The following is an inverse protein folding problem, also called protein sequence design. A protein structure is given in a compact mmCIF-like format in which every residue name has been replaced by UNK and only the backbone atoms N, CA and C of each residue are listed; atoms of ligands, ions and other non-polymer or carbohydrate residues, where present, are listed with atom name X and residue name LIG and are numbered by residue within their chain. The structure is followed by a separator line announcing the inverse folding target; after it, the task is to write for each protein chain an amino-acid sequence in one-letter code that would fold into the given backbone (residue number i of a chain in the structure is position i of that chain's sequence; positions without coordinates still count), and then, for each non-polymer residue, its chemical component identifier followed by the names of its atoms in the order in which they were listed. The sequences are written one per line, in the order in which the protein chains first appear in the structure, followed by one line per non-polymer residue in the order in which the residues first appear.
data_IF_748078517146
#
_entry.id   IF_748078517146
#
_cell.length_a   1.000
_cell.length_b   1.000
_cell.length_c   1.000
_cell.angle_alpha   90.00
_cell.angle_beta   90.00
_cell.angle_gamma   90.00
#
_symmetry.space_group_name_H-M   'P 1'
#
loop_
_entity.id
_entity.type
_entity.pdbx_description
1 polymer ?
#
# COMPACT_ATOMS: atom_id res chain seq x y z
N UNK A 1 -12.45 -21.57 -29.81
CA UNK A 1 -11.49 -20.58 -30.06
C UNK A 1 -12.20 -19.58 -29.26
N UNK A 2 -11.32 -19.89 -27.78
CA UNK A 2 -11.38 -18.85 -26.71
C UNK A 2 -10.39 -17.46 -26.74
N UNK A 3 -10.93 -16.32 -27.15
CA UNK A 3 -10.09 -15.37 -26.96
C UNK A 3 -10.05 -15.07 -25.44
N UNK A 4 -8.64 -15.46 -24.93
CA UNK A 4 -8.24 -14.95 -23.54
C UNK A 4 -8.02 -13.46 -23.98
N UNK A 5 -9.26 -12.58 -24.29
CA UNK A 5 -8.89 -11.28 -23.43
C UNK A 5 -8.51 -10.74 -22.40
N UNK A 6 -6.98 -10.85 -21.98
CA UNK A 6 -6.60 -10.01 -21.05
C UNK A 6 -6.45 -8.83 -21.29
N UNK A 7 -7.30 -8.16 -21.08
CA UNK A 7 -7.08 -6.31 -21.26
C UNK A 7 -6.73 -6.08 -19.82
N UNK A 8 -5.39 -5.50 -18.93
CA UNK A 8 -5.34 -5.46 -17.84
C UNK A 8 -5.12 -3.96 -17.61
N UNK A 9 -5.12 -3.66 -16.72
CA UNK A 9 -4.79 -2.39 -16.51
C UNK A 9 -3.49 -1.66 -16.76
N UNK A 10 -2.68 -2.40 -16.84
CA UNK A 10 -1.03 -2.67 -17.55
C UNK A 10 -0.91 -0.92 -18.42
N UNK A 11 -1.70 -0.44 -19.12
CA UNK A 11 -1.57 0.47 -19.89
C UNK A 11 -1.47 1.88 -19.31
N UNK A 12 -2.21 2.02 -17.49
CA UNK A 12 -2.21 2.97 -17.03
C UNK A 12 -0.97 3.52 -15.96
N UNK A 13 0.18 2.55 -15.88
CA UNK A 13 1.26 2.64 -15.06
C UNK A 13 2.65 3.08 -15.68
N UNK A 14 2.18 2.84 -17.10
CA UNK A 14 4.01 2.92 -18.07
C UNK A 14 4.29 4.80 -17.46
N UNK A 15 5.22 4.84 -17.08
CA UNK A 15 6.07 5.83 -16.97
C UNK A 15 5.13 7.52 -16.27
N UNK A 16 5.61 8.12 -15.10
CA UNK A 16 5.90 9.41 -14.92
C UNK A 16 6.93 9.73 -14.48
N UNK A 17 7.64 10.71 -14.91
CA UNK A 17 9.24 11.55 -14.74
C UNK A 17 9.72 11.26 -13.54
N UNK A 18 10.63 10.04 -13.08
CA UNK A 18 11.06 10.25 -11.90
C UNK A 18 10.31 9.45 -10.40
N UNK A 19 9.43 9.43 -10.67
CA UNK A 19 8.69 8.85 -9.69
C UNK A 19 7.64 7.74 -9.58
N UNK A 20 7.81 6.55 -9.26
CA UNK A 20 7.39 5.63 -9.40
C UNK A 20 7.20 4.61 -8.29
N UNK A 21 5.57 5.05 -7.42
CA UNK A 21 5.09 4.07 -6.70
C UNK A 21 5.29 2.54 -6.97
N UNK A 22 5.67 1.92 -5.88
CA UNK A 22 5.89 0.41 -6.31
C UNK A 22 4.89 -0.13 -5.65
N UNK A 23 4.27 -0.83 -6.37
CA UNK A 23 3.43 -2.17 -5.43
C UNK A 23 3.85 -3.28 -5.46
N UNK A 24 4.12 -3.53 -4.16
CA UNK A 24 5.25 -4.55 -3.43
C UNK A 24 4.32 -5.87 -2.50
N UNK A 25 4.73 -6.67 -2.50
CA UNK A 25 3.92 -7.98 -2.11
C UNK A 25 4.59 -8.66 -0.75
N UNK A 26 4.04 -8.33 0.30
CA UNK A 26 4.35 -8.50 1.63
C UNK A 26 4.55 -10.37 1.69
N UNK A 27 5.42 -10.61 1.98
CA UNK A 27 6.17 -12.09 1.98
C UNK A 27 6.14 -12.90 3.19
N UNK A 28 4.90 -12.46 4.06
CA UNK A 28 4.97 -13.11 5.38
C UNK A 28 3.85 -14.58 5.31
N UNK A 29 3.61 -15.39 5.06
CA UNK A 29 3.15 -16.86 5.32
C UNK A 29 4.15 -18.23 5.73
N UNK A 30 2.81 -18.91 6.10
CA UNK A 30 3.48 -20.19 6.65
C UNK A 30 4.38 -21.34 5.28
N UNK A 31 3.98 -21.29 4.35
CA UNK A 31 4.12 -21.24 3.45
C UNK A 31 5.13 -20.97 2.58
N UNK A 32 6.04 -19.95 2.89
CA UNK A 32 7.26 -19.16 2.31
C UNK A 32 8.17 -20.10 3.09
N UNK A 33 7.83 -20.82 4.33
CA UNK A 33 9.02 -21.16 5.04
C UNK A 33 9.37 -22.81 4.12
N UNK A 34 8.32 -23.47 3.49
CA UNK A 34 8.08 -24.54 3.07
C UNK A 34 8.70 -24.29 1.31
N UNK A 35 8.27 -23.74 0.78
CA UNK A 35 8.64 -23.82 -0.66
C UNK A 35 8.49 -22.33 -1.51
N UNK A 36 9.48 -21.47 -1.04
CA UNK A 36 10.25 -20.12 -0.96
C UNK A 36 10.35 -19.73 -2.53
N UNK A 37 11.22 -20.87 -3.04
CA UNK A 37 11.27 -20.28 -4.46
C UNK A 37 9.92 -20.71 -5.45
N UNK A 38 9.29 -21.05 -4.87
CA UNK A 38 7.92 -21.54 -5.79
C UNK A 38 6.95 -20.37 -5.65
N UNK A 39 7.07 -19.77 -4.55
CA UNK A 39 6.40 -18.66 -4.33
C UNK A 39 6.96 -17.49 -4.67
N UNK A 40 8.28 -17.29 -4.95
CA UNK A 40 8.71 -15.74 -5.78
C UNK A 40 8.28 -16.18 -7.04
N UNK A 41 8.58 -16.98 -7.47
CA UNK A 41 7.90 -17.73 -9.26
C UNK A 41 6.53 -17.19 -9.45
N UNK A 42 5.67 -17.34 -8.64
CA UNK A 42 4.36 -17.28 -8.61
C UNK A 42 3.73 -15.80 -8.48
N UNK A 43 4.58 -15.10 -7.24
CA UNK A 43 4.99 -13.44 -7.40
C UNK A 43 5.38 -13.00 -8.68
N UNK A 44 6.72 -13.24 -9.56
CA UNK A 44 6.82 -12.87 -10.29
C UNK A 44 5.81 -12.54 -11.77
N UNK A 45 5.43 -14.40 -11.56
CA UNK A 45 4.44 -14.56 -13.10
C UNK A 45 2.90 -14.12 -12.96
N UNK A 46 2.60 -13.38 -11.93
CA UNK A 46 1.55 -12.54 -11.43
C UNK A 46 1.66 -11.21 -12.02
N UNK A 47 3.17 -10.87 -11.82
CA UNK A 47 3.67 -9.35 -12.30
C UNK A 47 3.99 -8.49 -11.40
N UNK A 48 4.73 -8.92 -10.17
CA UNK A 48 5.00 -8.09 -8.81
C UNK A 48 6.27 -7.99 -9.61
N UNK A 49 6.89 -6.89 -9.58
CA UNK A 49 8.66 -7.09 -9.34
C UNK A 49 9.19 -6.57 -8.28
N UNK A 50 8.10 -6.25 -7.39
CA UNK A 50 9.07 -5.65 -5.95
C UNK A 50 8.56 -7.04 -4.67
N UNK A 51 9.26 -7.21 -3.78
CA UNK A 51 8.86 -7.73 -2.42
C UNK A 51 9.15 -7.31 -1.08
N UNK A 52 8.72 -7.52 -0.05
CA UNK A 52 9.46 -7.04 1.07
C UNK A 52 10.24 -8.21 1.77
N UNK A 53 11.29 -7.97 2.06
CA UNK A 53 12.14 -8.39 3.49
C UNK A 53 11.29 -8.55 4.02
N UNK A 54 10.62 -9.55 4.58
CA UNK A 54 9.67 -9.71 5.62
C UNK A 54 9.73 -10.70 6.79
N UNK A 55 10.27 -10.36 7.83
CA UNK A 55 11.36 -10.94 9.43
C UNK A 55 10.08 -11.42 9.61
N UNK A 56 9.28 -10.73 9.81
CA UNK A 56 7.58 -12.14 10.27
C UNK A 56 7.45 -13.39 9.44
N UNK A 57 8.01 -13.38 8.58
CA UNK A 57 7.95 -14.64 7.68
C UNK A 57 9.06 -15.59 8.63
N UNK A 58 9.92 -15.44 8.85
CA UNK A 58 11.17 -16.09 9.77
C UNK A 58 10.41 -16.47 10.81
N UNK A 59 10.34 -15.13 11.68
CA UNK A 59 9.97 -15.62 13.15
C UNK A 59 8.27 -15.51 13.31
N UNK A 60 7.95 -16.78 14.05
CA UNK A 60 6.87 -17.26 14.46
C UNK A 60 5.51 -16.61 15.73
N UNK A 61 4.92 -15.74 15.43
CA UNK A 61 4.45 -14.42 16.98
C UNK A 61 4.36 -15.20 18.03
N UNK A 62 4.34 -16.54 17.86
CA UNK A 62 4.58 -17.57 18.82
C UNK A 62 5.79 -17.52 20.06
N UNK A 63 6.67 -17.54 19.14
CA UNK A 63 8.13 -16.99 19.70
C UNK A 63 8.14 -16.23 21.13
N UNK A 64 7.27 -14.85 20.98
CA UNK A 64 7.27 -13.87 22.11
C UNK A 64 6.49 -14.74 23.10
N UNK A 65 5.09 -15.39 23.08
CA UNK A 65 4.76 -16.50 24.06
C UNK A 65 5.01 -16.92 24.64
N UNK A 66 7.01 -17.80 24.05
CA UNK A 66 7.54 -18.98 24.03
C UNK A 66 8.59 -18.03 25.73
N UNK A 67 8.86 -17.23 25.49
CA UNK A 67 10.39 -16.57 26.41
C UNK A 67 9.70 -16.40 27.85
N UNK A 68 8.42 -16.55 28.24
CA UNK A 68 8.29 -16.69 29.76
C UNK A 68 8.04 -17.85 29.54
N UNK A 69 7.76 -18.92 28.92
CA UNK A 69 7.62 -20.18 29.23
C UNK A 69 8.72 -21.24 29.10
N UNK A 70 9.76 -21.16 30.65
CA UNK A 70 10.40 -22.22 30.90
C UNK A 70 10.30 -23.61 30.63
N UNK A 71 8.91 -24.43 30.92
CA UNK A 71 8.66 -25.89 30.30
C UNK A 71 7.98 -26.12 28.92
N UNK A 72 8.09 -25.23 28.22
CA UNK A 72 8.19 -25.67 26.68
C UNK A 72 8.95 -26.24 26.27
N UNK A 73 8.83 -27.12 25.40
CA UNK A 73 9.96 -28.23 24.86
C UNK A 73 10.65 -27.56 23.50
N UNK A 74 11.70 -27.17 23.30
CA UNK A 74 12.53 -26.58 21.83
C UNK A 74 12.10 -27.69 20.98
N UNK A 75 12.21 -27.23 19.95
CA UNK A 75 12.84 -28.46 18.47
C UNK A 75 14.20 -27.96 18.34
N UNK A 76 14.59 -28.75 18.19
CA UNK A 76 16.48 -29.21 18.26
C UNK A 76 17.10 -28.18 17.21
N UNK A 77 16.51 -28.64 15.72
CA UNK A 77 16.41 -28.04 14.62
C UNK A 77 16.01 -26.52 14.47
N UNK A 78 15.17 -26.22 15.53
CA UNK A 78 14.81 -24.73 14.69
C UNK A 78 15.43 -23.81 15.67
N UNK A 79 16.25 -22.87 15.20
CA UNK A 79 16.44 -21.37 15.62
C UNK A 79 15.42 -20.76 16.04
N UNK A 80 15.23 -20.06 17.43
CA UNK A 80 14.36 -19.11 18.16
C UNK A 80 15.07 -17.51 18.10
N UNK A 81 14.59 -16.78 17.15
CA UNK A 81 15.11 -15.85 17.28
C UNK A 81 14.68 -14.79 17.98
N UNK A 82 13.72 -14.81 18.76
CA UNK A 82 13.56 -14.28 20.19
C UNK A 82 14.62 -14.48 21.21
N UNK A 83 14.94 -15.59 21.07
CA UNK A 83 16.32 -16.25 21.80
C UNK A 83 17.50 -15.96 20.92
N UNK A 84 17.36 -15.82 20.08
CA UNK A 84 18.93 -15.91 19.02
C UNK A 84 18.88 -14.59 18.39
N UNK A 85 18.48 -13.55 18.33
CA UNK A 85 18.48 -12.00 17.86
C UNK A 85 19.23 -12.04 16.64
N UNK A 86 21.01 -12.20 17.17
CA UNK A 86 22.24 -12.62 16.17
C UNK A 86 21.64 -12.97 15.11
N UNK A 87 21.41 -14.00 14.77
CA UNK A 87 21.39 -14.94 13.99
C UNK A 87 20.33 -14.61 12.78
N UNK A 88 19.62 -13.54 12.91
CA UNK A 88 18.41 -13.28 12.02
C UNK A 88 19.08 -12.52 10.32
N UNK A 89 20.30 -11.99 10.65
CA UNK A 89 20.47 -11.51 9.46
C UNK A 89 20.79 -12.74 8.11
N UNK A 90 21.64 -14.01 8.89
CA UNK A 90 21.71 -15.17 8.35
C UNK A 90 20.45 -16.11 7.98
N UNK A 91 19.58 -15.76 8.82
CA UNK A 91 18.03 -16.64 8.92
C UNK A 91 17.45 -15.89 7.15
N UNK A 92 17.59 -14.75 7.29
CA UNK A 92 17.23 -13.67 6.61
C UNK A 92 17.44 -14.07 5.05
N UNK A 93 19.04 -13.79 5.15
CA UNK A 93 19.31 -14.31 3.78
C UNK A 93 19.08 -15.81 3.42
N UNK A 94 19.60 -16.46 3.89
CA UNK A 94 19.13 -18.09 3.76
C UNK A 94 17.74 -18.18 3.03
N UNK A 95 16.74 -17.47 3.87
CA UNK A 95 15.50 -18.07 3.74
C UNK A 95 14.80 -16.88 2.36
N UNK A 96 14.82 -15.75 2.26
CA UNK A 96 14.39 -14.89 1.40
C UNK A 96 15.38 -13.93 0.18
N UNK A 97 16.67 -13.29 1.11
CA UNK A 97 17.35 -12.57 0.05
C UNK A 97 18.31 -13.44 -0.61
N UNK A 98 18.99 -14.52 -0.53
CA UNK A 98 19.63 -15.03 -1.93
C UNK A 98 18.70 -15.95 -2.68
N UNK A 99 17.50 -16.58 -1.94
CA UNK A 99 16.82 -16.85 -3.28
C UNK A 99 15.92 -15.46 -3.83
N UNK A 100 15.64 -14.39 -3.24
CA UNK A 100 15.01 -13.44 -4.19
C UNK A 100 15.81 -13.28 -5.28
N UNK A 101 17.21 -12.87 -4.76
CA UNK A 101 18.53 -12.37 -5.70
C UNK A 101 18.26 -13.52 -7.14
N UNK A 102 18.31 -14.98 -6.86
CA UNK A 102 18.56 -16.12 -7.57
C UNK A 102 17.45 -16.08 -8.49
N UNK A 103 16.54 -15.49 -8.31
CA UNK A 103 14.80 -15.55 -8.92
C UNK A 103 14.96 -13.93 -9.72
N UNK A 104 15.45 -13.41 -9.57
CA UNK A 104 15.41 -11.72 -9.68
C UNK A 104 14.01 -11.05 -9.70
N UNK A 105 13.83 -11.38 -8.43
CA UNK A 105 12.49 -10.55 -7.02
C UNK A 105 13.98 -8.84 -6.75
N UNK A 106 12.88 -8.35 -6.77
CA UNK A 106 13.93 -7.12 -6.00
C UNK A 106 13.19 -6.85 -4.63
N UNK A 107 14.06 -6.78 -3.59
CA UNK A 107 13.40 -6.32 -2.60
C UNK A 107 13.56 -5.06 -2.08
N UNK A 108 12.57 -4.25 -1.80
CA UNK A 108 12.28 -2.62 -2.08
C UNK A 108 12.58 -2.29 -0.18
N UNK A 109 11.72 -2.94 0.67
CA UNK A 109 11.42 -2.33 1.63
C UNK A 109 12.03 -3.58 2.63
N UNK A 110 12.25 -3.33 4.05
CA UNK A 110 12.00 -4.42 5.00
C UNK A 110 11.22 -4.54 6.10
N UNK A 111 10.37 -5.02 6.39
CA UNK A 111 9.53 -4.98 7.52
C UNK A 111 9.72 -5.98 8.73
N UNK A 112 10.55 -5.22 9.86
CA UNK A 112 10.71 -5.88 10.97
C UNK A 112 9.23 -6.46 11.66
N UNK A 113 10.07 -7.55 12.71
CA UNK A 113 8.86 -8.36 13.14
C UNK A 113 8.37 -7.38 14.27
N UNK A 114 6.55 -7.96 14.33
CA UNK A 114 5.62 -7.04 14.89
C UNK A 114 5.04 -8.58 15.88
N UNK A 115 5.27 -8.41 17.32
CA UNK A 115 4.30 -8.89 18.14
C UNK A 115 3.18 -8.95 18.20
N UNK A 116 2.51 -9.76 18.51
CA UNK A 116 1.03 -9.76 18.76
C UNK A 116 0.79 -8.39 20.21
N UNK A 117 -0.53 -7.60 19.61
CA UNK A 117 -0.84 -6.08 20.54
C UNK A 117 -1.41 -6.66 21.92
N UNK A 118 -2.25 -8.06 22.02
CA UNK A 118 -2.52 -8.91 23.15
C UNK A 118 -1.80 -9.97 23.41
N UNK A 119 -0.57 -10.21 23.09
CA UNK A 119 0.45 -10.89 23.80
C UNK A 119 0.17 -11.11 25.68
N UNK A 120 0.79 -12.58 25.92
CA UNK A 120 0.61 -12.73 26.86
C UNK A 120 1.48 -12.65 27.89
N UNK A 121 2.15 -11.80 28.64
CA UNK A 121 3.25 -11.46 29.84
C UNK A 121 3.17 -12.62 30.64
N UNK A 122 2.03 -13.72 30.77
CA UNK A 122 2.41 -14.49 31.82
C UNK A 122 2.40 -14.16 33.16
N UNK A 123 3.05 -14.76 34.67
CA UNK A 123 2.59 -14.63 35.74
C UNK A 123 3.67 -13.49 36.34
N UNK A 124 4.75 -12.85 35.84
CA UNK A 124 5.74 -12.34 36.25
C UNK A 124 5.68 -10.50 35.28
N UNK A 125 4.45 -10.33 34.94
CA UNK A 125 3.81 -9.44 33.59
C UNK A 125 5.45 -8.00 33.36
N UNK A 126 5.58 -7.31 34.47
CA UNK A 126 6.86 -6.17 34.33
C UNK A 126 8.21 -7.11 34.00
N UNK A 127 8.54 -7.91 34.51
CA UNK A 127 10.10 -8.97 33.87
C UNK A 127 9.67 -9.08 32.76
N UNK A 128 8.29 -9.69 32.10
CA UNK A 128 8.29 -10.24 31.06
C UNK A 128 7.84 -8.99 29.61
N UNK A 129 7.82 -7.72 30.19
CA UNK A 129 7.70 -6.51 29.22
C UNK A 129 9.12 -6.20 29.08
N UNK A 130 10.12 -6.03 30.27
CA UNK A 130 11.29 -5.54 29.94
C UNK A 130 12.11 -6.44 29.05
N UNK A 131 11.99 -7.87 29.27
CA UNK A 131 12.84 -8.50 28.25
C UNK A 131 11.94 -8.76 26.76
N UNK A 132 11.07 -8.38 26.06
CA UNK A 132 10.09 -8.76 24.75
C UNK A 132 10.90 -7.13 24.34
N UNK A 133 10.99 -6.15 25.52
CA UNK A 133 11.59 -4.37 24.78
C UNK A 133 12.89 -4.85 24.40
N UNK A 134 13.69 -5.66 25.20
CA UNK A 134 14.96 -5.50 25.26
C UNK A 134 15.05 -6.78 23.61
N UNK A 135 14.36 -7.84 23.39
CA UNK A 135 14.67 -8.55 22.18
C UNK A 135 14.22 -7.62 20.93
N UNK A 136 13.07 -7.06 21.21
CA UNK A 136 12.80 -6.26 20.31
C UNK A 136 13.68 -5.00 19.69
N UNK A 137 14.66 -4.89 20.82
CA UNK A 137 15.75 -4.12 20.36
C UNK A 137 16.48 -4.42 19.40
N UNK A 138 17.16 -5.83 19.61
CA UNK A 138 17.99 -6.35 18.85
C UNK A 138 17.40 -6.68 17.64
N UNK A 139 16.26 -7.09 17.68
CA UNK A 139 15.34 -7.56 16.60
C UNK A 139 14.98 -6.40 15.84
N UNK A 140 15.16 -4.75 16.30
CA UNK A 140 15.05 -3.73 15.50
C UNK A 140 16.26 -3.53 14.83
N UNK A 141 17.71 -3.71 15.26
CA UNK A 141 18.48 -3.61 15.04
C UNK A 141 19.00 -4.31 13.52
N UNK A 142 19.02 -5.44 13.83
CA UNK A 142 19.15 -6.80 13.09
C UNK A 142 18.40 -6.76 11.61
N UNK A 143 17.50 -6.52 11.87
CA UNK A 143 16.25 -6.26 10.95
C UNK A 143 17.08 -5.07 9.58
N UNK A 144 17.42 -3.97 10.31
CA UNK A 144 18.01 -2.90 9.50
C UNK A 144 19.16 -3.29 9.01
N UNK A 145 19.93 -3.98 9.33
CA UNK A 145 21.18 -4.31 9.07
C UNK A 145 21.01 -5.08 7.88
N UNK A 146 19.95 -6.28 7.87
CA UNK A 146 19.18 -7.34 7.24
C UNK A 146 18.75 -6.32 5.82
N UNK A 147 18.04 -5.70 6.08
CA UNK A 147 17.72 -4.61 5.41
C UNK A 147 18.93 -4.05 4.27
N UNK A 148 20.08 -3.30 4.58
CA UNK A 148 20.86 -2.68 4.03
C UNK A 148 21.52 -4.03 3.51
N UNK A 149 22.00 -5.21 4.10
CA UNK A 149 22.70 -6.45 3.25
C UNK A 149 22.03 -6.79 2.00
N UNK A 150 20.38 -6.85 1.91
CA UNK A 150 19.25 -7.06 1.44
C UNK A 150 19.65 -6.03 -0.07
N UNK A 151 19.91 -4.71 0.05
CA UNK A 151 20.01 -3.25 -0.78
C UNK A 151 18.86 -3.23 -0.81
N UNK A 152 18.12 -3.02 0.22
CA UNK A 152 16.36 -2.35 0.19
C UNK A 152 17.12 -1.04 0.22
N UNK A 153 15.89 0.04 0.06
CA UNK A 153 16.16 1.08 0.10
C UNK A 153 15.37 2.05 1.82
N UNK A 154 14.61 0.89 2.16
CA UNK A 154 13.96 1.73 3.70
C UNK A 154 14.20 0.04 4.32
N UNK A 155 13.91 0.38 5.95
CA UNK A 155 13.07 -0.74 6.57
C UNK A 155 12.03 -0.05 7.56
N UNK A 156 11.17 -0.47 7.31
CA UNK A 156 9.63 -0.83 8.78
C UNK A 156 10.62 -1.05 10.01
N UNK A 157 10.56 0.03 11.37
CA UNK A 157 11.35 -0.25 12.27
C UNK A 157 10.03 -0.01 13.54
N UNK A 158 9.37 -1.23 14.34
CA UNK A 158 8.32 -1.23 15.06
C UNK A 158 8.73 -0.46 16.66
N UNK A 159 7.93 0.47 16.95
CA UNK A 159 8.65 0.87 18.32
C UNK A 159 8.82 -0.05 19.55
N UNK A 160 9.21 0.15 20.39
CA UNK A 160 9.15 -0.75 21.62
C UNK A 160 8.34 0.06 22.63
N UNK A 161 7.00 -1.19 23.16
CA UNK A 161 5.74 -0.79 23.38
C UNK A 161 5.40 -1.83 24.68
N UNK A 162 6.43 -2.84 24.97
CA UNK A 162 5.55 -3.94 26.36
C UNK A 162 6.12 -2.85 27.15
N UNK A 163 4.98 -2.80 28.49
CA UNK A 163 5.04 -2.21 29.86
C UNK A 163 5.50 -0.85 29.61
N UNK A 164 5.54 -0.49 28.74
CA UNK A 164 5.38 1.44 28.27
C UNK A 164 4.66 2.16 29.16
N UNK A 165 4.94 3.17 30.15
CA UNK A 165 3.96 4.03 31.24
C UNK A 165 3.55 4.53 29.43
N UNK A 166 2.05 5.38 29.82
CA UNK A 166 1.56 6.25 29.06
C UNK A 166 1.91 7.88 29.06
N UNK A 167 3.12 8.54 28.27
CA UNK A 167 3.71 9.48 28.25
C UNK A 167 5.33 9.45 28.17
N UNK A 168 5.71 8.27 28.23
CA UNK A 168 6.83 8.19 28.26
C UNK A 168 7.48 6.83 26.97
N UNK A 169 6.71 7.10 26.41
CA UNK A 169 6.74 6.54 24.91
C UNK A 169 8.04 6.31 24.06
N UNK A 170 7.92 8.07 23.97
CA UNK A 170 9.47 8.60 23.14
C UNK A 170 10.43 9.31 23.82
N UNK A 171 10.38 8.78 25.03
CA UNK A 171 11.90 8.83 25.66
C UNK A 171 12.33 7.81 25.99
N UNK A 172 11.41 6.62 25.81
CA UNK A 172 12.11 5.34 25.38
C UNK A 172 12.90 5.05 23.93
N UNK A 173 11.82 5.88 23.31
CA UNK A 173 11.87 4.73 21.30
C UNK A 173 12.74 5.84 21.16
N UNK A 174 13.09 6.85 21.43
CA UNK A 174 14.24 8.23 20.48
C UNK A 174 15.40 7.25 20.68
N UNK A 175 16.15 7.12 22.01
CA UNK A 175 17.22 6.50 21.82
C UNK A 175 17.11 5.22 20.96
N UNK A 176 16.36 4.28 21.57
CA UNK A 176 16.24 3.31 20.44
C UNK A 176 16.60 3.54 18.59
N UNK A 177 15.75 4.23 18.41
CA UNK A 177 15.64 4.51 16.81
C UNK A 177 16.61 5.31 16.47
N UNK A 178 17.38 6.16 17.12
CA UNK A 178 19.07 6.88 16.90
C UNK A 178 19.98 5.47 16.90
N UNK A 179 20.14 4.40 17.73
CA UNK A 179 20.65 3.41 17.54
C UNK A 179 20.56 2.71 16.81
N UNK A 180 19.45 1.97 16.43
CA UNK A 180 19.12 1.49 14.95
C UNK A 180 19.89 2.67 13.47
N UNK A 181 19.44 3.95 13.73
CA UNK A 181 20.08 4.63 12.49
C UNK A 181 21.66 4.08 12.32
N UNK A 182 22.23 5.24 13.83
CA UNK A 182 23.93 4.67 14.19
C UNK A 182 23.87 2.91 13.61
N UNK A 183 23.54 2.14 14.12
CA UNK A 183 23.92 0.83 13.64
C UNK A 183 23.86 0.51 11.85
N UNK A 184 22.67 1.26 11.06
CA UNK A 184 22.88 1.22 9.65
C UNK A 184 24.15 1.82 9.52
N UNK A 185 24.13 3.34 9.89
CA UNK A 185 25.08 4.22 9.24
C UNK A 185 26.71 3.51 9.60
N UNK A 186 27.26 2.82 10.37
CA UNK A 186 28.25 1.86 10.46
C UNK A 186 28.34 1.18 9.82
N UNK A 187 27.01 0.72 8.36
CA UNK A 187 27.57 -0.40 7.75
C UNK A 187 27.95 0.40 6.07
N UNK A 188 27.92 1.80 6.23
CA UNK A 188 27.60 3.35 5.37
C UNK A 188 26.67 2.88 4.34
N UNK A 189 25.47 2.05 5.10
CA UNK A 189 24.29 2.46 4.02
C UNK A 189 23.31 3.39 4.12
N UNK A 190 22.65 4.08 3.28
CA UNK A 190 21.81 5.17 3.62
C UNK A 190 20.15 4.99 3.68
N UNK A 191 19.99 3.42 3.88
CA UNK A 191 18.55 3.14 3.97
C UNK A 191 17.64 4.06 4.96
N UNK A 192 16.24 4.23 4.35
CA UNK A 192 15.79 4.77 5.14
C UNK A 192 14.73 4.56 6.52
N UNK A 193 15.08 4.92 7.61
CA UNK A 193 14.35 3.92 8.88
C UNK A 193 12.74 4.72 8.84
N UNK A 194 11.46 3.48 8.39
CA UNK A 194 10.23 4.22 8.68
C UNK A 194 9.43 3.84 10.26
N UNK A 195 9.26 4.82 11.16
CA UNK A 195 8.33 4.73 11.82
C UNK A 195 6.60 3.92 11.30
N UNK A 196 6.01 3.17 11.92
CA UNK A 196 4.64 2.85 12.45
C UNK A 196 4.05 3.23 12.92
N UNK A 197 2.29 3.04 13.04
CA UNK A 197 1.25 3.44 13.84
C UNK A 197 1.07 2.36 13.95
N UNK A 198 0.67 1.76 15.71
CA UNK A 198 0.39 0.79 16.22
C UNK A 198 -1.02 0.63 16.95
N UNK A 199 -1.33 -0.14 17.36
CA UNK A 199 -2.66 -0.25 18.04
C UNK A 199 -2.03 -1.25 19.38
N UNK A 200 -2.75 -0.58 20.15
CA UNK A 200 -2.59 -1.08 21.66
C UNK A 200 -3.72 -1.92 22.50
N UNK A 201 -3.63 -2.42 22.90
CA UNK A 201 -4.51 -3.56 23.26
C UNK A 201 -4.75 -3.38 24.92
N UNK A 202 -6.23 -2.86 25.06
CA UNK A 202 -6.59 -2.53 26.78
C UNK A 202 -7.80 -3.75 26.85
N UNK A 203 -7.43 -4.85 27.67
CA UNK A 203 -8.60 -5.27 27.86
C UNK A 203 -9.63 -6.26 26.74
N UNK A 204 -8.68 -6.16 25.43
CA UNK A 204 -9.17 -6.99 24.97
C UNK A 204 -10.17 -5.98 23.91
N UNK A 205 -9.63 -4.67 23.70
CA UNK A 205 -10.25 -4.11 23.10
C UNK A 205 -9.01 -2.88 22.42
N UNK A 206 -8.92 -3.30 21.05
CA UNK A 206 -7.65 -2.64 20.49
C UNK A 206 -7.87 -0.73 20.11
N UNK A 207 -7.02 -0.14 20.49
CA UNK A 207 -7.60 1.75 20.69
C UNK A 207 -5.73 1.94 20.09
N UNK A 208 -5.87 3.37 19.85
CA UNK A 208 -4.66 3.61 19.30
C UNK A 208 -3.14 3.40 20.29
N UNK A 209 -2.14 2.91 19.49
CA UNK A 209 -0.77 2.82 20.46
C UNK A 209 0.02 4.03 19.93
N UNK A 210 1.37 3.33 19.75
CA UNK A 210 2.46 4.59 19.42
C UNK A 210 2.21 4.90 18.16
N UNK A 211 2.57 6.37 17.70
CA UNK A 211 2.42 6.79 16.40
C UNK A 211 1.20 6.95 15.83
N UNK A 212 -0.02 6.31 16.18
CA UNK A 212 -1.07 6.16 15.64
C UNK A 212 -1.58 7.57 15.48
N UNK A 213 -1.52 8.58 16.06
CA UNK A 213 -1.92 10.04 15.89
C UNK A 213 -1.00 10.40 15.21
N UNK A 214 -1.27 11.03 13.68
CA UNK A 214 -0.29 11.37 13.31
C UNK A 214 0.40 13.08 13.27
N UNK A 215 -0.08 13.58 14.60
CA UNK A 215 1.05 15.21 15.05
C UNK A 215 1.79 14.31 15.79
N UNK A 216 1.76 13.32 16.69
CA UNK A 216 2.70 12.48 17.09
C UNK A 216 3.98 11.74 16.19
N UNK A 217 3.35 10.97 15.22
CA UNK A 217 4.16 10.57 14.77
C UNK A 217 4.79 11.92 13.91
N UNK A 218 4.52 12.57 12.66
CA UNK A 218 5.30 13.90 12.62
C UNK A 218 6.09 14.36 13.56
N UNK A 219 5.49 14.77 14.91
CA UNK A 219 6.92 15.32 15.90
C UNK A 219 7.83 13.99 16.19
N UNK A 220 8.00 13.00 15.81
CA UNK A 220 8.99 12.20 16.47
C UNK A 220 9.44 12.22 14.98
N UNK A 221 9.02 11.85 13.86
CA UNK A 221 9.74 11.56 12.54
C UNK A 221 11.02 13.47 12.95
N UNK A 222 10.38 14.55 12.33
CA UNK A 222 10.93 15.05 12.57
C UNK A 222 12.22 15.74 13.81
N UNK A 223 12.04 15.46 14.92
CA UNK A 223 12.63 15.53 16.04
C UNK A 223 14.32 14.81 15.55
N UNK A 224 13.56 12.94 15.65
CA UNK A 224 14.59 12.06 14.65
C UNK A 224 15.24 12.51 14.09
N UNK A 225 14.78 13.20 12.94
CA UNK A 225 15.57 13.41 12.09
C UNK A 225 15.90 14.93 12.20
N UNK A 226 15.94 16.02 13.25
CA UNK A 226 17.12 17.48 13.46
C UNK A 226 17.80 16.88 13.81
N UNK A 227 18.34 15.82 14.93
CA UNK A 227 19.02 15.58 15.54
C UNK A 227 19.98 14.31 14.64
N UNK A 228 19.96 13.75 13.91
CA UNK A 228 20.79 13.39 12.56
C UNK A 228 21.11 14.50 11.73
N UNK A 229 20.78 15.74 11.91
CA UNK A 229 20.73 16.81 10.63
C UNK A 229 20.66 15.99 9.52
N UNK A 230 19.90 15.23 9.10
CA UNK A 230 19.93 14.88 7.79
C UNK A 230 17.94 13.84 7.59
N UNK A 231 17.54 13.61 6.44
CA UNK A 231 16.30 13.02 6.66
C UNK A 231 16.32 11.07 6.44
N UNK A 232 16.74 10.80 7.60
CA UNK A 232 16.68 9.41 7.90
C UNK A 232 15.76 9.09 7.91
N UNK A 233 14.73 9.39 8.93
CA UNK A 233 13.57 8.86 8.85
C UNK A 233 12.15 8.91 8.33
N UNK A 234 11.41 7.96 7.83
CA UNK A 234 9.91 8.97 7.45
C UNK A 234 8.96 8.02 8.17
N UNK A 235 7.76 7.67 8.07
CA UNK A 235 6.77 6.63 8.08
C UNK A 235 6.31 5.44 6.86
N UNK A 236 5.87 5.10 7.51
CA UNK A 236 5.29 3.19 7.23
C UNK A 236 3.63 3.62 7.88
N UNK A 237 2.44 3.92 7.11
CA UNK A 237 1.37 4.11 7.05
C UNK A 237 0.97 2.70 7.02
N UNK A 238 0.33 1.72 8.32
CA UNK A 238 -0.41 0.45 8.19
C UNK A 238 -2.31 0.86 8.51
N UNK A 239 -3.16 0.62 6.88
CA UNK A 239 -4.27 1.01 6.79
C UNK A 239 -5.15 0.20 7.63
N UNK A 240 -4.53 -1.40 8.01
CA UNK A 240 -5.29 -1.94 8.88
C UNK A 240 -5.21 -1.30 10.33
N UNK A 241 -4.18 -1.20 11.02
CA UNK A 241 -3.99 -0.68 12.33
C UNK A 241 -4.98 0.79 12.35
N UNK A 242 -4.82 1.70 11.34
CA UNK A 242 -6.10 3.17 11.44
C UNK A 242 -7.47 2.34 11.55
N UNK A 243 -7.53 1.59 10.68
CA UNK A 243 -9.31 0.95 10.70
C UNK A 243 -9.35 0.12 12.13
N UNK A 244 -8.82 -0.45 12.49
CA UNK A 244 -8.94 -0.72 13.78
C UNK A 244 -9.06 -0.32 15.08
N UNK A 245 -8.02 0.96 14.84
CA UNK A 245 -8.52 2.33 15.64
C UNK A 245 -9.45 2.84 15.57
N UNK A 246 -10.63 2.56 14.18
CA UNK A 246 -11.81 3.72 14.26
C UNK A 246 -11.33 4.76 13.52
N UNK A 247 -9.76 5.13 13.08
CA UNK A 247 -9.81 6.49 12.27
C UNK A 247 -10.29 6.78 11.11
N UNK A 248 -10.43 7.97 11.04
CA UNK A 248 -10.89 8.69 9.40
C UNK A 248 -9.74 8.47 9.16
N UNK A 249 -9.57 7.59 7.64
CA UNK A 249 -8.17 7.32 7.06
C UNK A 249 -7.76 8.56 6.51
N UNK A 250 -8.53 9.51 5.97
CA UNK A 250 -7.66 10.56 5.29
C UNK A 250 -7.30 11.94 5.97
N UNK A 251 -8.08 11.97 7.61
CA UNK A 251 -6.88 12.69 8.08
C UNK A 251 -6.22 12.30 9.20
N UNK A 252 -6.01 10.62 9.10
CA UNK A 252 -4.73 10.03 9.98
C UNK A 252 -3.52 10.21 8.76
N UNK A 253 -3.47 10.56 7.62
CA UNK A 253 -2.92 10.04 6.39
C UNK A 253 -2.52 11.67 6.03
N UNK A 254 -3.15 12.62 5.60
CA UNK A 254 -2.98 13.89 5.23
C UNK A 254 -1.95 14.49 5.56
N UNK A 255 -1.86 14.64 7.08
CA UNK A 255 -0.93 15.08 7.99
C UNK A 255 0.54 14.90 7.99
N UNK A 256 0.34 13.39 7.04
CA UNK A 256 2.19 12.77 7.26
C UNK A 256 2.92 13.61 5.78
N UNK A 257 2.27 13.95 5.07
CA UNK A 257 2.59 14.64 3.95
C UNK A 257 3.93 13.74 3.36
N UNK A 258 5.20 14.53 2.90
CA UNK A 258 6.52 14.19 2.02
C UNK A 258 6.93 12.87 3.30
N UNK A 259 6.73 12.82 4.66
CA UNK A 259 6.88 11.89 5.72
C UNK A 259 6.67 10.24 5.20
N UNK A 260 5.56 10.36 4.42
CA UNK A 260 5.03 9.25 3.98
C UNK A 260 6.18 8.61 2.97
N UNK A 261 6.31 7.03 3.97
CA UNK A 261 7.94 6.57 2.03
C UNK A 261 7.24 5.43 2.47
N UNK A 262 5.90 4.71 2.66
CA UNK A 262 5.73 3.73 2.26
C UNK A 262 4.01 3.39 2.98
N UNK A 263 2.89 2.58 2.52
CA UNK A 263 1.55 2.19 3.03
C UNK A 263 1.66 0.74 3.28
N UNK A 264 1.19 0.29 4.32
CA UNK A 264 0.65 -1.08 4.01
C UNK A 264 -0.38 -1.06 4.30
N UNK A 265 -1.20 -1.91 2.80
CA UNK A 265 -2.24 -2.34 2.20
C UNK A 265 -3.05 -3.31 3.02
N UNK A 266 -3.82 -3.60 3.70
CA UNK A 266 -4.55 -4.80 4.22
C UNK A 266 -6.34 -4.22 5.06
N UNK A 267 -6.88 -5.18 4.42
CA UNK A 267 -8.30 -4.53 5.11
C UNK A 267 -8.50 -5.52 6.26
N UNK A 268 -9.10 -5.24 7.87
CA UNK A 268 -9.71 -6.41 8.74
C UNK A 268 -10.76 -6.12 9.20
N UNK A 269 -11.39 -7.25 9.79
CA UNK A 269 -12.68 -7.43 10.05
C UNK A 269 -13.40 -6.52 10.89
N UNK A 270 -12.51 -5.33 11.61
CA UNK A 270 -12.67 -4.19 12.71
C UNK A 270 -12.86 -4.91 14.25
N UNK A 271 -12.43 -6.28 13.99
CA UNK A 271 -12.09 -6.61 15.67
C UNK A 271 -10.91 -7.52 15.88
N UNK A 272 -10.80 -8.31 14.78
CA UNK A 272 -8.88 -8.94 14.99
C UNK A 272 -7.98 -8.28 14.23
N UNK A 273 -6.95 -8.02 14.41
CA UNK A 273 -5.90 -7.88 14.05
C UNK A 273 -5.12 -9.02 12.96
N UNK A 274 -5.61 -8.56 11.99
CA UNK A 274 -5.60 -9.78 11.38
C UNK A 274 -5.14 -8.97 9.76
N UNK A 275 -4.45 -9.57 8.37
CA UNK A 275 -4.18 -9.11 7.04
C UNK A 275 -5.34 -9.98 6.34
N UNK A 276 -6.46 -8.96 6.01
CA UNK A 276 -7.71 -9.69 5.07
C UNK A 276 -7.06 -9.21 3.51
N UNK A 277 -7.51 -9.60 2.58
CA UNK A 277 -7.23 -8.74 0.70
C UNK A 277 -8.08 -7.77 1.40
N UNK A 278 -7.75 -6.59 0.43
CA UNK A 278 -8.48 -5.87 0.54
C UNK A 278 -10.15 -6.42 -0.34
N UNK A 279 -10.86 -5.15 0.21
CA UNK A 279 -12.63 -5.45 0.07
C UNK A 279 -12.93 -6.86 0.36
N UNK A 280 -12.60 -7.56 0.89
CA UNK A 280 -13.21 -8.88 1.33
C UNK A 280 -13.66 -8.63 2.99
N UNK A 281 -13.45 -7.70 3.48
CA UNK A 281 -14.09 -7.43 4.92
C UNK A 281 -15.61 -6.95 4.96
N UNK A 282 -16.18 -7.89 4.84
CA UNK A 282 -17.69 -7.17 4.08
C UNK A 282 -18.89 -7.38 5.57
N UNK A 283 -18.72 -8.02 6.30
CA UNK A 283 -19.78 -8.48 7.22
C UNK A 283 -21.02 -7.16 7.46
N UNK A 284 -20.70 -5.81 6.97
CA UNK A 284 -21.69 -4.91 7.19
C UNK A 284 -21.42 -4.03 6.19
N UNK A 285 -20.76 -4.20 5.03
CA UNK A 285 -20.07 -3.13 4.15
C UNK A 285 -18.68 -3.30 4.36
N UNK A 286 -18.18 -1.95 3.76
CA UNK A 286 -16.78 -2.35 3.72
C UNK A 286 -16.41 -1.64 5.25
N UNK A 287 -15.17 -2.58 5.87
CA UNK A 287 -14.92 -2.25 7.31
C UNK A 287 -13.65 -1.15 7.21
N UNK A 288 -12.98 -1.24 6.17
CA UNK A 288 -11.62 -0.26 5.87
C UNK A 288 -12.33 1.11 5.06
N UNK A 289 -12.36 2.65 5.59
CA UNK A 289 -12.65 3.52 4.67
C UNK A 289 -11.31 3.50 3.20
N UNK A 290 -11.27 2.47 2.31
CA UNK A 290 -10.91 3.21 1.36
C UNK A 290 -11.35 4.13 0.54
N UNK A 291 -12.07 4.96 0.40
CA UNK A 291 -12.25 6.22 0.08
C UNK A 291 -11.06 7.43 0.97
N UNK A 292 -11.13 6.85 2.12
CA UNK A 292 -10.06 8.18 3.06
C UNK A 292 -8.53 7.48 2.55
N UNK A 293 -8.49 6.40 2.77
CA UNK A 293 -7.02 6.00 2.54
C UNK A 293 -6.70 6.56 0.98
N UNK A 294 -7.47 5.93 -0.02
CA UNK A 294 -7.19 6.50 -1.58
C UNK A 294 -6.78 8.22 -1.62
N UNK A 295 -7.83 9.28 -0.92
CA UNK A 295 -7.87 10.38 -0.84
C UNK A 295 -6.48 10.80 -0.02
N UNK A 296 -6.11 10.03 0.99
CA UNK A 296 -5.02 10.90 1.80
C UNK A 296 -3.77 10.81 1.11
N UNK A 297 -3.47 9.27 0.68
CA UNK A 297 -2.36 8.92 -0.16
C UNK A 297 -2.16 9.75 -1.24
N UNK A 298 -3.39 10.24 -2.00
CA UNK A 298 -3.17 11.03 -3.22
C UNK A 298 -3.04 12.34 -2.69
N UNK A 299 -3.60 12.97 -1.60
CA UNK A 299 -3.32 14.41 -1.02
C UNK A 299 -2.05 14.69 -0.74
N UNK A 300 -1.60 13.67 -0.04
CA UNK A 300 0.14 13.69 0.20
C UNK A 300 0.75 14.02 -1.21
N UNK A 301 0.81 13.51 -2.14
CA UNK A 301 1.54 13.22 -2.93
C UNK A 301 2.19 11.96 -3.55
N UNK A 302 1.83 10.88 -2.43
CA UNK A 302 2.46 9.76 -2.33
C UNK A 302 2.92 9.28 -3.22
N UNK A 303 4.22 8.93 -3.32
CA UNK A 303 5.28 8.09 -4.22
C UNK A 303 6.00 7.16 -3.69
N UNK A 304 5.87 6.44 -2.93
CA UNK A 304 6.49 4.83 -1.82
C UNK A 304 6.46 4.03 -2.28
N UNK A 305 6.38 3.11 -1.49
CA UNK A 305 5.68 1.70 -1.36
C UNK A 305 4.39 1.74 -1.11
N UNK A 306 3.92 1.16 -1.94
CA UNK A 306 2.66 0.51 -1.58
C UNK A 306 2.44 -1.10 -1.29
N UNK A 307 2.65 -1.22 0.06
CA UNK A 307 2.75 -2.97 0.66
C UNK A 307 1.60 -3.90 0.45
N UNK A 308 1.00 -4.47 -0.90
CA UNK A 308 0.07 -5.67 0.00
C UNK A 308 0.33 -6.76 0.80
N UNK A 309 -0.56 -6.49 1.90
CA UNK A 309 -0.74 -7.48 2.97
C UNK A 309 -2.10 -8.13 3.31
N UNK A 310 -1.85 -9.11 2.65
CA UNK A 310 -3.15 -10.78 2.48
C UNK A 310 -3.17 -11.75 2.95
N UNK A 311 -2.22 -11.79 3.91
CA UNK A 311 -1.01 -13.07 4.52
C UNK A 311 -2.04 -13.88 5.31
N UNK A 312 -3.22 -13.52 6.23
CA UNK A 312 -4.18 -14.72 6.72
C UNK A 312 -5.54 -14.95 5.78
N UNK A 313 -5.26 -14.06 4.41
CA UNK A 313 -6.00 -14.33 3.44
C UNK A 313 -5.77 -15.64 2.37
N UNK A 314 -4.29 -15.19 2.14
CA UNK A 314 -3.58 -16.34 1.41
C UNK A 314 -3.52 -17.76 1.83
N UNK A 315 -3.31 -17.28 3.43
CA UNK A 315 -2.78 -18.67 3.66
C UNK A 315 -4.43 -19.72 4.29
N UNK A 316 -5.12 -18.91 4.41
CA UNK A 316 -6.89 -19.63 4.67
C UNK A 316 -7.08 -20.56 3.38
N UNK A 317 -6.48 -20.15 2.37
CA UNK A 317 -7.05 -20.43 1.06
C UNK A 317 -5.94 -22.03 0.39
N UNK A 318 -6.94 -23.18 -0.43
CA UNK A 318 -6.26 -24.11 -0.68
C UNK A 318 -4.83 -23.70 -1.66
N UNK A 319 -3.85 -24.75 -1.80
CA UNK A 319 -2.75 -24.42 -2.36
C UNK A 319 -3.00 -24.43 -4.09
N UNK A 320 -3.84 -24.74 -4.30
CA UNK A 320 -4.46 -24.95 -5.78
C UNK A 320 -5.24 -23.54 -6.16
N UNK A 321 -5.43 -22.55 -5.38
CA UNK A 321 -6.19 -21.49 -5.55
C UNK A 321 -5.38 -20.30 -5.16
N UNK A 322 -4.33 -20.31 -4.16
CA UNK A 322 -3.43 -19.58 -3.79
C UNK A 322 -2.38 -18.47 -4.96
N UNK A 323 -2.13 -19.30 -6.41
CA UNK A 323 -1.88 -18.27 -7.23
C UNK A 323 -3.04 -17.36 -8.01
N UNK A 324 -4.04 -17.66 -7.82
CA UNK A 324 -5.20 -16.55 -8.02
C UNK A 324 -5.48 -15.50 -7.01
N UNK A 325 -5.82 -16.09 -5.46
CA UNK A 325 -5.48 -15.32 -4.80
C UNK A 325 -4.51 -13.59 -4.65
N UNK A 326 -3.18 -14.64 -5.24
CA UNK A 326 -2.13 -13.87 -5.67
C UNK A 326 -2.14 -12.69 -6.42
N UNK A 327 -2.52 -13.12 -7.47
CA UNK A 327 -3.40 -12.59 -8.84
C UNK A 327 -4.17 -11.44 -8.71
N UNK A 328 -5.42 -11.98 -7.85
CA UNK A 328 -6.15 -11.09 -7.26
C UNK A 328 -5.97 -9.83 -6.30
N UNK A 329 -4.75 -9.79 -5.55
CA UNK A 329 -3.98 -9.18 -5.01
C UNK A 329 -3.33 -8.10 -5.79
N UNK A 330 -2.68 -8.41 -6.73
CA UNK A 330 -2.22 -7.93 -7.63
C UNK A 330 -2.61 -6.47 -8.18
N UNK A 331 -4.00 -7.30 -9.34
CA UNK A 331 -5.02 -6.66 -9.45
C UNK A 331 -5.91 -5.16 -9.04
N UNK A 332 -5.78 -5.68 -7.61
CA UNK A 332 -6.25 -4.84 -6.79
C UNK A 332 -5.25 -3.57 -6.54
N UNK A 333 -3.78 -3.71 -5.96
CA UNK A 333 -2.79 -2.99 -5.77
C UNK A 333 -2.89 -1.85 -6.95
N UNK A 334 -2.80 -2.92 -8.63
CA UNK A 334 -3.07 -1.62 -9.70
C UNK A 334 -3.86 -0.82 -9.76
N UNK A 335 -5.27 -1.08 -8.82
CA UNK A 335 -6.08 -0.20 -8.63
C UNK A 335 -5.96 0.98 -7.83
N UNK A 336 -5.45 0.58 -6.85
CA UNK A 336 -5.09 1.15 -5.59
C UNK A 336 -4.11 2.39 -6.55
N UNK A 337 -2.93 1.52 -6.98
CA UNK A 337 -2.01 2.93 -7.77
C UNK A 337 -2.53 3.62 -9.25
N UNK A 338 -3.59 3.43 -9.75
CA UNK A 338 -4.39 4.48 -10.53
C UNK A 338 -5.00 5.37 -9.87
N UNK A 339 -5.58 5.11 -9.05
CA UNK A 339 -6.96 6.13 -8.05
C UNK A 339 -5.66 6.93 -7.64
N UNK A 340 -4.89 6.45 -6.42
CA UNK A 340 -3.76 7.73 -5.60
C UNK A 340 -3.11 7.97 -7.52
N UNK A 341 -2.78 8.11 -8.39
CA UNK A 341 -2.21 8.39 -9.34
C UNK A 341 -3.11 9.32 -10.46
N UNK A 342 -4.03 9.31 -10.05
CA UNK A 342 -5.34 10.24 -11.15
C UNK A 342 -4.65 11.36 -11.55
N UNK A 343 -4.68 12.30 -10.66
CA UNK A 343 -4.30 13.52 -10.56
C UNK A 343 -2.95 13.94 -11.44
N UNK A 344 -1.83 12.91 -11.03
CA UNK A 344 -0.62 12.92 -11.48
C UNK A 344 -0.82 12.97 -12.78
N UNK A 345 -1.61 11.46 -13.51
CA UNK A 345 -1.90 11.49 -14.59
C UNK A 345 -2.12 12.37 -15.29
N UNK A 346 -3.48 13.82 -14.74
CA UNK A 346 -4.17 14.55 -15.81
C UNK A 346 -2.98 16.03 -15.72
N UNK A 347 -2.55 15.71 -14.36
CA UNK A 347 -0.90 16.67 -14.77
C UNK A 347 -0.05 16.43 -15.41
N UNK A 348 0.21 15.49 -16.08
CA UNK A 348 1.14 14.86 -17.29
C UNK A 348 1.44 15.96 -18.26
N UNK A 349 -0.30 16.20 -18.99
CA UNK A 349 -0.62 16.48 -20.21
C UNK A 349 -0.98 18.24 -20.20
N UNK A 350 -0.57 19.06 -21.42
CA UNK A 350 -0.69 20.16 -21.58
C UNK A 350 -2.30 20.14 -21.65
N UNK A 351 -2.78 19.21 -22.72
CA UNK A 351 -3.89 19.40 -23.59
C UNK A 351 -4.51 18.22 -23.30
N UNK A 352 -5.63 18.27 -23.29
CA UNK A 352 -6.78 16.65 -22.53
C UNK A 352 -7.93 16.94 -24.07
N UNK A 353 -8.22 16.02 -23.78
CA UNK A 353 -10.29 16.02 -23.85
C UNK A 353 -11.26 15.23 -23.25
N UNK A 354 -11.77 15.15 -22.93
CA UNK A 354 -12.84 13.99 -22.22
C UNK A 354 -13.71 13.06 -23.48
N UNK A 355 -13.53 11.84 -23.10
CA UNK A 355 -14.49 10.77 -23.53
C UNK A 355 -15.31 10.33 -23.09
N UNK A 356 -17.01 10.49 -23.53
CA UNK A 356 -18.35 10.38 -22.49
C UNK A 356 -18.60 11.65 -22.14
N UNK A 357 -20.02 12.05 -22.08
CA UNK A 357 -20.31 13.59 -21.60
C UNK A 357 -21.40 12.78 -20.60
N UNK A 358 -20.66 12.39 -19.40
CA UNK A 358 -21.94 11.29 -18.35
C UNK A 358 -21.49 11.93 -16.96
N UNK A 359 -22.29 11.25 -15.82
CA UNK A 359 -22.25 11.85 -14.25
C UNK A 359 -19.95 11.81 -14.36
N UNK A 360 -19.41 10.89 -14.81
CA UNK A 360 -17.87 10.52 -14.57
C UNK A 360 -17.17 11.78 -15.28
N UNK A 361 -17.60 12.64 -16.95
CA UNK A 361 -16.88 13.72 -17.10
C UNK A 361 -17.60 15.03 -16.23
N UNK A 362 -18.88 15.09 -15.73
CA UNK A 362 -19.31 16.10 -14.52
C UNK A 362 -18.27 15.67 -13.62
N UNK A 363 -17.92 14.46 -12.86
CA UNK A 363 -17.02 14.40 -11.75
C UNK A 363 -15.35 14.76 -12.37
N UNK A 364 -15.02 14.57 -13.26
CA UNK A 364 -14.22 15.60 -13.84
C UNK A 364 -13.97 16.90 -14.09
N UNK A 365 -14.86 17.44 -14.74
CA UNK A 365 -14.99 19.00 -14.44
C UNK A 365 -15.19 19.85 -13.09
N UNK A 366 -15.81 19.23 -12.51
CA UNK A 366 -15.88 19.59 -11.17
C UNK A 366 -14.88 19.79 -10.19
N UNK A 367 -13.92 18.30 -10.32
CA UNK A 367 -13.16 17.97 -9.28
C UNK A 367 -11.51 18.90 -9.77
N UNK A 368 -11.28 18.97 -11.19
CA UNK A 368 -10.37 19.16 -11.82
C UNK A 368 -10.09 19.91 -13.24
N UNK A 369 -11.60 19.99 -13.41
CA UNK A 369 -11.81 20.93 -14.68
C UNK A 369 -11.68 22.21 -14.76
N UNK A 370 -11.35 23.14 -13.47
CA UNK A 370 -10.86 24.64 -13.66
C UNK A 370 -9.31 24.43 -13.34
N UNK A 371 -8.42 23.39 -12.91
CA UNK A 371 -7.13 23.29 -12.92
C UNK A 371 -6.48 22.60 -13.79
N UNK A 372 -7.78 21.88 -14.85
CA UNK A 372 -7.26 20.97 -15.60
C UNK A 372 -8.11 21.14 -17.47
N UNK A 373 -8.40 22.10 -17.58
CA UNK A 373 -9.45 22.32 -18.51
C UNK A 373 -9.33 21.41 -19.19
N UNK A 374 -10.46 20.69 -19.72
CA UNK A 374 -10.60 19.77 -21.51
C UNK A 374 -10.59 20.70 -22.61
N UNK A 375 -10.04 20.68 -23.82
CA UNK A 375 -10.27 21.28 -24.69
C UNK A 375 -12.24 21.37 -25.50
N UNK A 376 -12.45 20.17 -25.26
CA UNK A 376 -13.98 20.18 -25.04
C UNK A 376 -13.99 18.47 -24.38
N UNK A 377 -15.27 17.71 -24.30
CA UNK A 377 -15.82 16.53 -24.59
C UNK A 377 -16.51 15.94 -25.85
N UNK A 378 -16.22 14.79 -26.44
CA UNK A 378 -17.11 14.07 -27.08
C UNK A 378 -17.91 12.59 -27.06
N UNK A 379 -18.51 11.93 -27.48
CA UNK A 379 -19.80 11.54 -26.96
C UNK A 379 -20.03 10.43 -28.40
N UNK A 380 -20.12 9.19 -28.33
CA UNK A 380 -20.85 8.37 -29.43
C UNK A 380 -22.15 8.74 -29.71
N UNK A 381 -22.81 9.24 -28.47
CA UNK A 381 -24.42 9.79 -28.73
C UNK A 381 -24.43 10.86 -29.58
N UNK A 382 -25.04 10.80 -31.17
CA UNK A 382 -25.20 11.77 -31.78
C UNK A 382 -26.15 12.83 -31.81
N UNK A 383 -27.45 12.33 -30.56
CA UNK A 383 -28.22 13.37 -30.55
C UNK A 383 -27.73 14.81 -29.39
N UNK A 384 -26.91 14.37 -29.50
CA UNK A 384 -25.92 15.25 -28.16
C UNK A 384 -25.06 16.38 -28.52
N UNK A 385 -24.68 15.94 -29.92
CA UNK A 385 -23.61 17.06 -30.30
C UNK A 385 -24.14 18.27 -30.53
N UNK A 386 -23.13 19.53 -30.48
CA UNK A 386 -23.32 20.47 -30.22
C UNK A 386 -24.20 20.93 -28.80
N UNK A 387 -24.57 20.52 -28.14
CA UNK A 387 -25.06 20.67 -26.55
C UNK A 387 -23.98 21.28 -25.78
N UNK A 388 -24.36 22.66 -24.87
CA UNK A 388 -23.14 22.74 -23.71
C UNK A 388 -23.36 21.55 -22.58
N UNK A 389 -22.31 21.20 -22.43
CA UNK A 389 -22.25 20.18 -21.02
C UNK A 389 -21.34 21.14 -20.18
N UNK A 390 -21.87 21.70 -19.05
CA UNK A 390 -20.80 22.66 -18.18
C UNK A 390 -19.52 23.26 -18.74
N UNK A 391 -20.20 24.29 -19.52
CA UNK A 391 -19.33 24.99 -20.22
C UNK A 391 -18.55 24.56 -21.33
N UNK A 392 -18.78 23.43 -21.31
CA UNK A 392 -17.49 22.60 -22.92
C UNK A 392 -18.98 21.93 -24.06
N UNK A 393 -18.49 21.83 -24.81
CA UNK A 393 -19.30 21.89 -26.23
C UNK A 393 -19.04 20.13 -26.44
N UNK A 394 -20.55 19.39 -26.37
CA UNK A 394 -20.25 17.93 -26.80
C UNK A 394 -19.85 17.73 -28.30
N UNK A 395 -18.70 17.15 -28.26
CA UNK A 395 -18.50 16.88 -30.32
C UNK A 395 -18.46 15.25 -30.45
N UNK A 396 -18.59 15.48 -32.02
CA UNK A 396 -18.83 14.17 -32.77
C UNK A 396 -16.95 13.66 -32.60
N UNK A 397 -17.02 12.52 -32.25
CA UNK A 397 -15.47 12.10 -31.84
C UNK A 397 -14.94 11.80 -32.94
N UNK A 398 -15.16 11.98 -34.33
CA UNK A 398 -14.46 12.06 -35.50
C UNK A 398 -13.21 13.68 -35.40
N UNK A 399 -14.01 14.36 -34.77
CA UNK A 399 -13.11 15.63 -34.30
C UNK A 399 -11.56 14.97 -33.70
N UNK A 400 -11.67 13.75 -32.67
CA UNK A 400 -10.53 14.11 -32.21
C UNK A 400 -8.90 13.89 -33.06
N UNK A 401 -9.52 13.74 -34.89
CA UNK A 401 -8.70 13.52 -35.85
C UNK A 401 -7.99 14.98 -36.19
N UNK A 402 -8.58 15.86 -35.69
CA UNK A 402 -7.81 17.37 -35.63
C UNK A 402 -6.88 17.23 -34.46
N UNK A 403 -6.78 16.56 -33.70
CA UNK A 403 -6.03 16.98 -32.32
C UNK A 403 -4.48 17.11 -32.27
N UNK A 404 -3.98 17.79 -32.06
CA UNK A 404 -2.33 17.67 -32.06
C UNK A 404 -1.66 16.40 -30.94
N UNK A 405 -0.75 15.56 -31.68
CA UNK A 405 -0.58 14.15 -31.04
C UNK A 405 0.14 14.36 -29.12
N UNK A 406 0.61 15.50 -28.90
CA UNK A 406 0.54 15.67 -27.56
C UNK A 406 -1.09 15.60 -26.82
N UNK A 407 -2.30 15.78 -27.39
CA UNK A 407 -3.19 15.93 -26.35
C UNK A 407 -3.39 14.31 -26.12
N UNK A 408 -4.17 14.54 -25.00
CA UNK A 408 -4.20 13.30 -24.08
C UNK A 408 -5.69 13.44 -24.20
N UNK A 409 -6.32 11.74 -24.56
CA UNK A 409 -7.91 11.45 -24.78
C UNK A 409 -8.08 10.34 -23.32
N UNK A 410 -8.85 10.84 -22.54
CA UNK A 410 -9.14 10.75 -21.06
C UNK A 410 -10.50 10.07 -21.60
N UNK A 411 -11.13 8.89 -21.60
CA UNK A 411 -11.85 7.93 -21.36
C UNK A 411 -12.77 8.31 -19.88
N UNK A 412 -13.41 9.02 -19.83
CA UNK A 412 -14.64 9.34 -18.58
C UNK A 412 -15.53 8.55 -18.96
N UNK A 413 -15.99 7.26 -19.20
CA UNK A 413 -16.78 6.39 -18.98
C UNK A 413 -16.61 4.72 -18.90
N UNK A 414 -17.31 3.82 -17.92
CA UNK A 414 -17.28 2.96 -17.79
C UNK A 414 -17.35 1.59 -18.74
N UNK A 415 -17.05 2.25 -20.48
CA UNK A 415 -16.68 1.64 -20.89
C UNK A 415 -15.74 1.50 -21.80
N UNK A 416 -14.38 1.21 -20.95
CA UNK A 416 -12.76 1.75 -21.38
C UNK A 416 -12.20 0.84 -22.29
N UNK A 417 -12.55 -0.63 -22.07
CA UNK A 417 -12.23 -1.29 -22.76
C UNK A 417 -13.12 -1.18 -24.41
N UNK A 418 -14.16 -0.96 -24.95
CA UNK A 418 -14.82 -0.72 -26.24
C UNK A 418 -14.55 0.45 -26.61
N UNK A 419 -14.32 1.63 -25.79
CA UNK A 419 -14.03 2.87 -26.41
C UNK A 419 -12.31 2.64 -26.46
N UNK A 420 -11.21 2.16 -25.78
CA UNK A 420 -9.92 2.15 -25.98
C UNK A 420 -9.95 1.68 -27.24
N UNK A 421 -10.64 0.47 -28.22
CA UNK A 421 -10.58 -0.37 -29.10
C UNK A 421 -11.06 0.34 -30.28
N UNK A 422 -12.64 1.34 -30.34
CA UNK A 422 -12.87 2.46 -30.54
C UNK A 422 -11.77 3.75 -31.54
N UNK A 423 -11.24 4.08 -30.24
CA UNK A 423 -9.77 5.15 -30.76
C UNK A 423 -8.68 4.49 -31.15
N UNK A 424 -8.56 2.77 -30.72
CA UNK A 424 -7.04 2.72 -31.49
C UNK A 424 -7.56 2.25 -33.14
N UNK A 425 -9.03 1.93 -33.86
CA UNK A 425 -9.37 1.69 -34.69
C UNK A 425 -9.13 2.75 -35.46
N UNK A 426 -9.63 3.92 -34.66
CA UNK A 426 -9.57 5.63 -35.58
C UNK A 426 -7.76 5.56 -36.22
N UNK A 427 -6.95 5.12 -35.24
CA UNK A 427 -4.90 5.11 -35.67
C UNK A 427 -4.85 6.68 -34.84
N UNK A 428 -5.51 7.14 -33.96
CA UNK A 428 -4.98 8.56 -33.52
C UNK A 428 -3.72 7.81 -33.04
N UNK A 429 -2.60 8.88 -33.05
CA UNK A 429 -1.51 8.87 -32.06
C UNK A 429 -0.85 9.47 -30.98
N UNK A 430 -2.98 10.14 -30.53
CA UNK A 430 -3.10 10.59 -28.63
C UNK A 430 -2.48 9.53 -27.83
N UNK A 431 -1.79 9.92 -26.75
CA UNK A 431 -2.15 9.15 -25.42
C UNK A 431 -3.84 9.23 -25.34
N UNK A 432 -4.09 7.53 -24.87
CA UNK A 432 -5.32 6.98 -24.25
C UNK A 432 -5.48 7.09 -22.65
N UNK A 433 -5.49 7.93 -22.14
CA UNK A 433 -6.35 7.47 -20.71
C UNK A 433 -7.66 7.03 -19.82
N UNK A 434 -7.23 6.34 -18.76
CA UNK A 434 -8.32 6.44 -18.10
C UNK A 434 -8.85 6.80 -17.32
N UNK A 435 -9.59 7.59 -16.63
CA UNK A 435 -10.59 8.41 -15.51
C UNK A 435 -11.46 7.49 -15.17
N UNK A 436 -11.50 7.57 -13.59
CA UNK A 436 -12.53 7.12 -12.55
C UNK A 436 -13.05 8.16 -11.86
N UNK A 437 -14.16 8.23 -11.31
CA UNK A 437 -14.98 9.01 -10.58
C UNK A 437 -15.26 8.30 -9.12
N UNK A 438 -14.41 7.09 -8.92
CA UNK A 438 -15.24 6.69 -7.90
C UNK A 438 -13.95 6.87 -6.49
N UNK A 439 -13.12 7.43 -6.49
CA UNK A 439 -12.73 7.99 -5.65
C UNK A 439 -12.02 9.62 -5.99
N UNK A 440 -13.27 10.42 -6.17
CA UNK A 440 -12.76 11.71 -6.26
C UNK A 440 -12.89 12.61 -4.94
N UNK A 441 -12.03 14.07 -4.74
CA UNK A 441 -11.52 14.55 -3.52
C UNK A 441 -13.22 15.45 -3.02
N UNK A 442 -13.97 15.18 -3.67
CA UNK A 442 -15.47 15.80 -3.29
C UNK A 442 -16.60 14.73 -4.31
N UNK A 443 -17.95 14.93 -4.00
CA UNK A 443 -19.10 14.09 -3.93
C UNK A 443 -20.29 14.90 -4.49
N UNK A 444 -20.75 14.77 -5.56
CA UNK A 444 -22.04 16.31 -5.80
C UNK A 444 -23.06 14.81 -5.87
N UNK A 445 -24.23 15.26 -4.75
CA UNK A 445 -25.33 14.39 -4.74
C UNK A 445 -26.35 14.31 -5.95
N UNK A 446 -25.98 15.12 -6.42
CA UNK A 446 -26.89 15.73 -7.95
C UNK A 446 -26.73 14.50 -8.71
N UNK A 447 -27.30 13.90 -9.54
CA UNK A 447 -26.76 13.11 -10.68
C UNK A 447 -28.26 13.22 -11.88
N UNK A 448 -26.83 13.49 -13.57
CA UNK A 448 -27.69 13.36 -14.66
C UNK A 448 -28.75 12.07 -14.67
N UNK A 449 -29.78 13.08 -14.94
CA UNK A 449 -30.93 11.85 -15.80
C UNK A 449 -30.21 10.69 -16.94
N UNK A 450 -30.08 9.53 -16.87
CA UNK A 450 -29.44 8.96 -17.68
C UNK A 450 -30.33 8.78 -18.12
N UNK A 451 -30.13 8.98 -19.84
CA UNK A 451 -31.35 8.51 -20.64
C UNK A 451 -30.84 6.92 -20.54
N UNK A 452 -32.21 6.38 -20.84
CA UNK A 452 -32.58 5.18 -20.90
C UNK A 452 -31.52 4.56 -21.45
N UNK A 453 -31.20 3.26 -21.27
CA UNK A 453 -30.02 2.48 -21.96
C UNK A 453 -30.79 1.74 -23.04
N UNK A 454 -29.99 2.16 -24.66
CA UNK A 454 -30.67 2.06 -25.65
C UNK A 454 -30.19 0.10 -25.94
N UNK A 455 -29.98 -0.37 -24.91
CA UNK A 455 -29.70 -1.79 -25.19
C UNK A 455 -30.73 -2.38 -23.64
N UNK A 456 -31.38 -1.69 -22.79
CA UNK A 456 -32.14 -2.48 -21.90
C UNK A 456 -34.16 -2.83 -22.52
N UNK A 457 -33.86 -2.74 -23.78
CA UNK A 457 -35.18 -3.30 -24.54
C UNK A 457 -34.75 -4.08 -25.47
N UNK A 458 -33.77 -5.05 -25.41
CA UNK A 458 -33.71 -6.19 -26.42
C UNK A 458 -33.84 -7.50 -25.70
#
# INVERSE_FOLDING_TARGET
MHRNCKMSLLFVIDTIGGSFMRLVCKTRNGLWKLRPRQIIKDILEVGFEYATLDIGSILEPREYELLHRNNYKRTSDKIYLTEHPEELRKEADRNITSIAKEEGLKLSIAVGPCAPADIKLGKEPEQAAAEINKIYRKLGIETALAAADAGCESVVVYPLFSGIESGHEWEINKPFYLEVAKAVKDTGSDIQILLINRIKNINGHFVRGICAEPEEACRWIDELNAELGQERFGFCFDVGTGTLCGQELFTAIEPLGSRLKAAIIRDCDGANDVSMLPYTACLKGQQTSWLGCIRGLRKTGFDGDLIMDFAETYDAFPITLKKTVLSQAFEIGKFFLWHINIENVIKKYDKRVLFGAGNMCRAYLKNYGEEYPPLFTCDNNSSRWGEDFFGITIENPEKLKELSPDTAIFICNMYYNEITEQLRKMNLPNPIEWFSDEYMPTFHMDRLEMAKDPNSGK
#
